data_IF_613158446805
#
_entry.id   IF_613158446805
#
_cell.length_a   1.000
_cell.length_b   1.000
_cell.length_c   1.000
_cell.angle_alpha   90.00
_cell.angle_beta   90.00
_cell.angle_gamma   90.00
#
_symmetry.space_group_name_H-M   'P 1'
#
loop_
_entity.id
_entity.type
_entity.pdbx_description
1 polymer ?
#
# COMPACT_ATOMS: atom_id res chain seq x y z
N UNK A 1 23.14 18.77 -36.84
CA UNK A 1 23.19 20.08 -35.86
C UNK A 1 23.44 20.19 -34.44
N UNK A 2 23.32 18.43 -33.51
CA UNK A 2 23.23 18.42 -32.46
C UNK A 2 24.53 18.69 -31.62
N UNK A 3 25.53 19.54 -32.22
CA UNK A 3 26.84 20.36 -31.33
C UNK A 3 26.69 22.10 -31.77
N UNK A 4 25.67 22.48 -32.18
CA UNK A 4 25.83 23.50 -32.49
C UNK A 4 25.29 24.48 -32.02
N UNK A 5 24.03 24.17 -31.61
CA UNK A 5 22.75 24.67 -30.92
C UNK A 5 22.17 23.98 -29.70
N UNK A 6 22.62 24.18 -28.39
CA UNK A 6 21.94 23.70 -27.65
C UNK A 6 20.60 23.50 -27.41
N UNK A 7 20.10 21.38 -26.95
CA UNK A 7 19.16 21.12 -26.97
C UNK A 7 18.09 21.26 -25.99
N UNK A 8 17.78 22.56 -26.00
CA UNK A 8 16.61 23.21 -25.66
C UNK A 8 15.34 22.99 -26.06
N UNK A 9 14.15 23.17 -25.66
CA UNK A 9 12.85 22.97 -26.19
C UNK A 9 12.66 25.09 -26.01
N UNK A 10 11.82 25.28 -27.11
CA UNK A 10 11.77 26.69 -26.94
C UNK A 10 12.52 27.63 -27.82
N UNK A 11 13.97 26.82 -28.07
CA UNK A 11 14.50 27.91 -29.08
C UNK A 11 14.37 28.17 -30.72
N UNK A 12 14.43 29.41 -30.70
CA UNK A 12 14.34 29.95 -32.44
C UNK A 12 15.13 30.47 -33.20
N UNK A 13 15.51 29.85 -34.15
CA UNK A 13 16.74 30.91 -34.64
C UNK A 13 16.17 32.06 -35.58
N UNK A 14 17.33 32.99 -35.31
CA UNK A 14 16.26 34.62 -36.13
C UNK A 14 17.49 34.34 -37.05
N UNK A 15 18.54 34.56 -37.15
CA UNK A 15 19.29 34.42 -38.55
C UNK A 15 20.42 33.51 -38.15
N UNK A 16 21.03 33.10 -40.15
CA UNK A 16 22.34 32.47 -40.15
C UNK A 16 22.97 33.79 -40.94
N UNK A 17 24.14 33.75 -40.08
CA UNK A 17 25.15 34.68 -40.71
C UNK A 17 26.19 33.52 -40.53
N UNK A 18 26.93 34.30 -41.92
CA UNK A 18 27.81 33.31 -42.77
C UNK A 18 28.85 34.16 -43.12
N UNK A 19 30.06 33.36 -43.26
CA UNK A 19 31.41 34.11 -43.55
C UNK A 19 32.26 33.19 -44.11
N UNK A 20 32.90 33.37 -45.70
CA UNK A 20 33.79 32.24 -46.31
C UNK A 20 34.55 32.92 -47.37
N UNK A 21 35.70 33.19 -47.64
CA UNK A 21 36.47 33.41 -48.58
C UNK A 21 36.46 32.06 -49.83
N UNK A 22 35.84 32.32 -51.44
CA UNK A 22 36.19 32.03 -52.95
C UNK A 22 37.15 32.25 -52.98
N UNK A 23 38.38 30.70 -53.49
CA UNK A 23 39.15 30.57 -54.12
C UNK A 23 39.18 30.09 -55.85
N UNK A 24 39.36 31.19 -56.58
CA UNK A 24 38.68 30.49 -58.36
C UNK A 24 38.99 31.23 -59.21
N UNK A 25 39.82 30.96 -60.08
CA UNK A 25 39.77 31.51 -61.64
C UNK A 25 38.80 32.36 -61.83
N UNK A 26 39.40 33.54 -62.56
CA UNK A 26 38.13 34.58 -62.81
C UNK A 26 37.43 34.19 -63.96
N UNK A 27 37.95 33.09 -65.04
CA UNK A 27 37.17 32.38 -66.09
C UNK A 27 36.31 31.15 -65.89
N UNK A 28 36.49 30.70 -64.54
CA UNK A 28 35.69 30.10 -64.00
C UNK A 28 34.33 30.04 -63.59
N UNK A 29 33.80 29.58 -63.42
CA UNK A 29 32.10 28.86 -62.77
C UNK A 29 31.86 28.52 -61.53
N UNK A 30 31.44 29.24 -60.42
CA UNK A 30 31.05 28.78 -59.44
C UNK A 30 29.90 29.10 -58.29
N UNK A 31 29.45 28.39 -58.16
CA UNK A 31 28.50 28.60 -57.34
C UNK A 31 28.48 27.71 -55.57
N UNK A 32 28.25 28.62 -54.89
CA UNK A 32 27.96 28.00 -53.24
C UNK A 32 26.85 28.14 -52.45
N UNK A 33 26.40 26.70 -52.09
CA UNK A 33 25.42 26.85 -51.67
C UNK A 33 25.54 26.54 -50.04
N UNK A 34 24.64 27.75 -48.84
CA UNK A 34 24.91 27.30 -47.51
C UNK A 34 23.80 26.82 -47.44
N UNK A 35 23.51 25.64 -46.62
CA UNK A 35 22.41 25.45 -46.52
C UNK A 35 22.33 24.65 -45.35
N UNK A 36 21.31 23.92 -44.70
CA UNK A 36 20.26 23.63 -43.67
C UNK A 36 19.20 22.47 -44.09
N UNK A 37 19.28 21.24 -44.32
CA UNK A 37 18.13 20.16 -44.17
C UNK A 37 17.40 20.55 -43.23
N UNK A 38 15.63 20.07 -43.43
CA UNK A 38 14.47 20.36 -42.47
C UNK A 38 14.86 19.09 -41.76
N UNK A 39 14.57 18.98 -40.75
CA UNK A 39 14.79 17.72 -40.22
C UNK A 39 13.40 17.29 -39.49
N UNK A 40 12.12 17.78 -40.37
CA UNK A 40 10.93 17.09 -39.47
C UNK A 40 10.42 16.71 -41.32
N UNK A 41 11.18 16.93 -42.33
CA UNK A 41 10.41 16.53 -43.44
C UNK A 41 11.67 16.74 -44.54
N UNK A 42 11.17 16.70 -46.04
CA UNK A 42 12.41 16.37 -47.12
C UNK A 42 12.54 18.20 -47.57
N UNK A 43 13.88 18.13 -48.05
CA UNK A 43 14.44 19.19 -48.33
C UNK A 43 15.07 20.18 -47.64
N UNK A 44 15.43 21.38 -47.68
CA UNK A 44 16.34 22.50 -46.44
C UNK A 44 15.22 23.69 -45.97
N UNK A 45 15.41 23.50 -44.94
CA UNK A 45 14.64 24.70 -44.06
C UNK A 45 15.79 25.99 -44.14
N UNK A 46 16.86 26.06 -44.48
CA UNK A 46 17.74 27.08 -45.25
C UNK A 46 18.13 27.20 -46.25
N UNK A 47 18.26 27.30 -47.39
CA UNK A 47 19.23 27.52 -48.79
C UNK A 47 19.12 29.29 -49.28
N UNK A 48 20.91 29.08 -49.58
CA UNK A 48 20.98 29.97 -49.80
C UNK A 48 22.48 30.18 -51.00
N UNK A 49 22.15 30.60 -51.99
CA UNK A 49 23.06 30.07 -53.09
C UNK A 49 23.93 31.69 -53.24
N UNK A 50 25.04 31.40 -53.57
CA UNK A 50 26.06 32.37 -53.81
C UNK A 50 26.68 32.38 -55.48
N UNK A 51 26.19 33.39 -56.24
CA UNK A 51 27.11 32.89 -57.57
C UNK A 51 28.15 33.48 -57.36
N UNK A 52 29.32 33.34 -57.88
CA UNK A 52 30.38 33.77 -57.94
C UNK A 52 31.29 33.84 -59.51
N UNK A 53 30.21 33.09 -60.54
CA UNK A 53 30.45 33.17 -62.25
C UNK A 53 31.07 34.62 -62.93
N UNK A 54 32.04 34.78 -63.18
CA UNK A 54 32.59 36.05 -63.98
C UNK A 54 33.07 36.77 -62.62
N UNK A 55 33.20 36.64 -61.61
CA UNK A 55 33.71 37.17 -60.39
C UNK A 55 35.05 36.60 -59.60
N UNK A 56 36.39 37.59 -59.61
CA UNK A 56 37.38 37.22 -58.85
C UNK A 56 37.02 36.73 -57.55
N UNK A 57 37.77 35.54 -56.97
CA UNK A 57 37.52 35.43 -55.87
C UNK A 57 37.33 36.24 -54.85
N UNK A 58 36.84 36.23 -53.70
CA UNK A 58 36.93 37.15 -52.31
C UNK A 58 36.31 36.90 -51.11
N UNK A 59 36.12 37.56 -50.02
CA UNK A 59 35.43 37.50 -48.69
C UNK A 59 34.54 37.89 -49.07
N UNK A 60 33.35 37.22 -48.23
CA UNK A 60 31.84 37.72 -47.93
C UNK A 60 31.14 37.20 -47.22
N UNK A 61 30.67 38.48 -45.95
CA UNK A 61 30.17 38.31 -45.31
C UNK A 61 28.49 38.32 -45.05
N UNK A 62 27.25 37.77 -45.09
CA UNK A 62 26.51 37.89 -45.42
C UNK A 62 25.13 37.12 -43.55
N UNK A 63 24.42 38.10 -43.54
CA UNK A 63 23.27 37.50 -42.60
C UNK A 63 22.12 37.81 -42.91
N UNK A 64 21.44 36.53 -43.14
CA UNK A 64 20.22 36.22 -43.67
C UNK A 64 19.08 35.96 -42.55
N UNK A 65 17.90 36.63 -42.19
CA UNK A 65 17.28 36.64 -41.57
C UNK A 65 16.01 35.12 -41.85
N UNK A 66 15.89 34.25 -40.74
CA UNK A 66 15.18 33.43 -41.10
C UNK A 66 13.83 33.48 -40.66
N UNK A 67 13.38 34.24 -40.04
CA UNK A 67 11.98 34.67 -39.10
C UNK A 67 11.67 33.64 -37.72
N UNK A 68 12.81 33.14 -36.98
CA UNK A 68 12.46 32.58 -36.03
C UNK A 68 11.93 30.99 -35.88
N UNK A 69 12.27 30.35 -36.74
CA UNK A 69 12.18 29.11 -36.81
C UNK A 69 12.88 28.40 -35.72
N UNK A 70 11.82 27.37 -35.31
CA UNK A 70 11.86 26.75 -34.08
C UNK A 70 13.18 25.53 -34.24
N UNK A 71 13.92 25.02 -33.27
CA UNK A 71 15.21 24.23 -33.72
C UNK A 71 14.96 22.72 -33.75
N UNK A 72 13.80 22.20 -33.58
CA UNK A 72 12.93 21.28 -34.18
C UNK A 72 13.13 21.10 -35.75
N UNK A 73 13.25 22.35 -36.34
CA UNK A 73 13.14 21.75 -37.93
C UNK A 73 14.96 22.46 -38.14
N UNK A 74 14.92 22.29 -37.79
CA UNK A 74 16.86 22.42 -38.43
C UNK A 74 17.96 21.10 -37.95
N UNK A 75 18.09 20.52 -39.55
CA UNK A 75 18.89 19.51 -39.67
C UNK A 75 20.37 19.63 -40.28
N UNK A 76 21.14 18.74 -40.55
CA UNK A 76 22.35 19.12 -40.74
C UNK A 76 22.60 19.93 -41.67
N UNK A 77 24.02 20.47 -41.05
CA UNK A 77 24.39 21.80 -42.44
C UNK A 77 25.12 21.78 -42.99
N UNK A 78 25.35 21.88 -44.49
CA UNK A 78 26.39 22.16 -45.31
C UNK A 78 26.60 23.23 -45.75
N UNK A 79 28.48 23.50 -46.51
CA UNK A 79 28.25 24.00 -47.52
C UNK A 79 28.91 23.53 -48.65
N UNK A 80 27.67 23.52 -49.99
CA UNK A 80 28.30 22.47 -51.34
C UNK A 80 28.85 23.54 -51.72
N UNK A 81 29.56 23.29 -52.98
CA UNK A 81 29.89 23.85 -53.98
C UNK A 81 29.58 23.53 -55.45
N UNK A 82 29.30 24.23 -56.29
CA UNK A 82 28.79 23.24 -57.84
C UNK A 82 29.71 24.47 -58.55
N UNK A 83 30.79 23.93 -59.42
CA UNK A 83 31.58 24.34 -60.70
C UNK A 83 33.28 24.05 -60.13
N UNK A 84 34.19 25.05 -60.48
CA UNK A 84 35.68 24.83 -60.53
C UNK A 84 35.87 26.27 -59.32
N UNK A 85 36.10 25.80 -58.28
CA UNK A 85 36.43 26.70 -57.19
C UNK A 85 36.99 26.07 -56.17
N UNK A 86 37.31 26.60 -54.77
CA UNK A 86 37.42 26.42 -53.25
C UNK A 86 37.05 27.43 -52.42
N UNK A 87 36.55 26.82 -51.09
CA UNK A 87 36.33 27.39 -50.21
C UNK A 87 37.14 27.38 -49.09
N UNK A 88 37.60 28.74 -48.59
CA UNK A 88 38.78 28.59 -47.14
C UNK A 88 37.97 29.45 -46.03
N UNK A 89 38.02 29.22 -44.99
CA UNK A 89 37.55 29.28 -43.45
C UNK A 89 36.11 29.56 -43.50
N UNK A 90 35.66 28.46 -43.98
CA UNK A 90 34.07 29.01 -43.59
C UNK A 90 33.84 29.49 -42.38
N UNK A 91 32.69 30.42 -42.22
CA UNK A 91 32.54 30.11 -40.74
C UNK A 91 31.07 30.29 -41.08
N UNK A 92 29.93 29.87 -40.15
CA UNK A 92 28.21 29.84 -39.96
C UNK A 92 28.30 29.98 -38.68
N UNK A 93 27.26 30.83 -38.18
CA UNK A 93 27.11 31.04 -37.00
C UNK A 93 25.28 31.84 -37.03
N UNK A 94 24.83 30.90 -35.69
CA UNK A 94 23.43 30.93 -35.67
C UNK A 94 23.20 32.15 -34.46
N UNK A 95 21.72 32.82 -34.78
CA UNK A 95 21.58 33.73 -33.32
C UNK A 95 20.25 32.88 -33.08
N UNK A 96 20.53 32.73 -31.86
CA UNK A 96 19.24 32.11 -30.97
C UNK A 96 18.31 32.62 -30.25
N UNK A 97 17.39 32.81 -29.91
CA UNK A 97 16.72 32.74 -28.87
C UNK A 97 15.95 31.94 -28.05
N UNK A 98 16.12 31.85 -26.76
CA UNK A 98 15.13 30.98 -26.02
C UNK A 98 14.04 32.03 -24.82
N UNK A 99 12.67 30.77 -25.34
CA UNK A 99 11.74 31.47 -24.65
C UNK A 99 11.13 30.61 -23.34
N UNK A 100 11.54 31.28 -22.54
CA UNK A 100 11.90 31.10 -21.18
C UNK A 100 9.96 30.09 -20.72
N UNK A 101 9.43 30.94 -21.04
CA UNK A 101 7.90 30.39 -21.03
C UNK A 101 7.38 29.23 -21.88
N UNK A 102 8.13 28.65 -22.60
CA UNK A 102 7.74 27.83 -23.73
C UNK A 102 6.69 26.36 -22.83
N UNK A 103 7.10 26.51 -21.97
CA UNK A 103 6.46 25.38 -20.58
C UNK A 103 5.73 26.22 -19.97
N UNK A 104 4.85 27.01 -20.08
CA UNK A 104 4.13 27.76 -18.69
C UNK A 104 3.86 27.20 -17.89
N UNK A 105 4.52 25.98 -17.01
CA UNK A 105 4.55 25.93 -15.78
C UNK A 105 5.92 25.78 -15.21
N UNK A 106 6.66 26.17 -15.99
CA UNK A 106 8.35 26.29 -15.68
C UNK A 106 8.65 27.19 -14.52
N UNK A 107 7.70 28.35 -15.10
CA UNK A 107 7.58 29.47 -13.43
C UNK A 107 6.77 30.24 -13.22
N UNK A 108 6.68 30.91 -12.31
CA UNK A 108 5.14 31.14 -12.02
C UNK A 108 4.86 32.50 -12.59
N UNK A 109 6.22 33.53 -13.06
CA UNK A 109 6.50 34.61 -14.50
C UNK A 109 5.58 34.94 -15.06
N UNK A 110 5.49 33.07 -15.87
CA UNK A 110 4.85 33.22 -17.16
C UNK A 110 3.28 33.25 -17.37
N UNK A 111 2.56 33.96 -18.72
CA UNK A 111 1.20 34.37 -18.23
C UNK A 111 0.15 33.68 -18.41
N UNK A 112 0.95 32.27 -18.23
CA UNK A 112 -0.32 31.19 -18.63
C UNK A 112 0.38 29.76 -17.54
N UNK A 113 0.96 30.54 -16.92
CA UNK A 113 1.19 29.71 -14.96
C UNK A 113 -0.11 29.21 -14.70
N UNK A 114 -0.30 27.69 -14.01
CA UNK A 114 -1.34 27.38 -13.36
C UNK A 114 -0.71 26.95 -12.47
N UNK A 115 -1.22 27.84 -11.00
CA UNK A 115 -1.12 27.00 -9.51
C UNK A 115 -1.25 25.79 -9.52
N UNK A 116 -0.26 24.91 -9.18
CA UNK A 116 -0.56 23.71 -9.20
C UNK A 116 -1.95 23.27 -7.93
N UNK A 117 -3.08 23.02 -7.82
CA UNK A 117 -4.02 22.42 -7.17
C UNK A 117 -3.69 22.53 -5.38
N UNK A 118 -3.37 23.38 -4.46
CA UNK A 118 -2.90 22.29 -3.44
C UNK A 118 -4.14 21.25 -2.62
N UNK A 119 -3.90 20.14 -2.77
CA UNK A 119 -5.16 19.30 -1.90
C UNK A 119 -4.93 19.51 -1.39
N UNK A 120 -4.82 19.81 0.25
CA UNK A 120 -4.79 20.95 1.31
C UNK A 120 -5.65 21.74 1.31
N UNK A 121 -5.86 22.57 0.31
CA UNK A 121 -7.04 23.43 0.76
C UNK A 121 -8.32 22.93 -0.38
N UNK A 122 -8.39 21.88 -1.49
CA UNK A 122 -9.77 21.05 -1.54
C UNK A 122 -10.07 20.38 -0.86
N UNK A 123 -9.38 19.42 0.07
CA UNK A 123 -9.75 18.16 0.57
C UNK A 123 -10.46 19.21 2.01
N UNK A 124 -11.67 18.67 2.21
CA UNK A 124 -11.79 19.19 3.24
C UNK A 124 -11.66 18.34 4.70
N UNK A 125 -10.97 19.21 5.90
CA UNK A 125 -10.17 18.32 6.83
C UNK A 125 -11.33 18.13 7.75
N UNK A 126 -11.50 16.65 7.74
CA UNK A 126 -12.34 15.72 7.69
C UNK A 126 -12.39 15.82 9.47
N UNK A 127 -12.86 16.29 10.64
CA UNK A 127 -12.38 16.04 12.20
C UNK A 127 -12.76 14.68 11.99
N UNK A 128 -12.45 13.81 12.16
CA UNK A 128 -12.82 12.62 12.86
C UNK A 128 -12.72 12.67 14.08
N UNK A 129 -14.04 12.36 14.51
CA UNK A 129 -13.98 12.03 16.05
C UNK A 129 -13.90 10.30 16.54
N UNK A 130 -12.87 9.81 17.05
CA UNK A 130 -12.62 8.73 16.59
C UNK A 130 -13.87 7.96 18.06
N UNK A 131 -14.85 7.25 17.98
CA UNK A 131 -16.22 7.10 18.78
C UNK A 131 -15.65 6.20 20.60
N UNK A 132 -14.40 5.61 19.63
CA UNK A 132 -13.70 4.87 21.15
C UNK A 132 -13.33 5.78 22.43
N UNK A 133 -12.58 7.27 21.39
CA UNK A 133 -12.48 8.24 22.56
C UNK A 133 -13.36 8.84 23.13
N UNK A 134 -14.28 8.52 23.03
CA UNK A 134 -16.01 8.95 23.55
C UNK A 134 -16.26 8.96 25.26
N UNK A 135 -15.84 9.99 26.22
CA UNK A 135 -15.97 9.55 27.47
C UNK A 135 -16.77 8.42 28.06
N UNK A 136 -18.10 8.88 27.56
CA UNK A 136 -19.06 7.45 27.73
C UNK A 136 -19.03 6.20 27.23
N UNK A 137 -18.04 5.50 26.09
CA UNK A 137 -17.74 4.68 25.88
C UNK A 137 -16.87 4.07 26.88
N UNK A 138 -15.58 4.96 27.27
CA UNK A 138 -14.69 4.62 27.74
C UNK A 138 -15.31 4.19 29.12
N UNK A 139 -16.29 5.00 29.90
CA UNK A 139 -16.53 4.48 30.71
C UNK A 139 -17.12 3.45 30.58
N UNK A 140 -18.13 2.70 29.76
CA UNK A 140 -18.56 1.79 29.69
C UNK A 140 -17.80 0.29 29.66
N UNK A 141 -17.07 0.85 28.52
CA UNK A 141 -16.03 -0.22 28.45
C UNK A 141 -14.80 -0.88 30.05
N UNK A 142 -14.48 0.27 30.47
CA UNK A 142 -14.15 0.25 31.94
C UNK A 142 -15.00 -0.84 33.30
N UNK A 143 -15.98 -0.44 33.05
CA UNK A 143 -17.29 -0.83 33.74
C UNK A 143 -17.31 -2.30 33.46
N UNK A 144 -17.30 -2.80 31.94
CA UNK A 144 -17.34 -3.98 31.63
C UNK A 144 -16.12 -4.68 31.91
N UNK A 145 -15.17 -4.28 31.64
CA UNK A 145 -13.75 -5.09 32.34
C UNK A 145 -13.56 -5.18 33.92
N UNK A 146 -14.34 -4.17 34.70
CA UNK A 146 -14.35 -4.64 35.77
C UNK A 146 -15.39 -5.49 36.74
N UNK A 147 -16.68 -6.03 35.43
CA UNK A 147 -17.53 -7.06 35.67
C UNK A 147 -17.04 -8.54 35.39
N UNK A 148 -15.89 -8.48 34.21
CA UNK A 148 -15.11 -9.61 33.68
C UNK A 148 -14.39 -10.01 34.19
N UNK A 149 -13.07 -8.89 35.52
CA UNK A 149 -12.59 -9.29 36.69
C UNK A 149 -13.12 -9.92 37.64
N UNK A 150 -14.53 -9.68 38.15
CA UNK A 150 -14.76 -9.98 39.23
C UNK A 150 -15.34 -11.32 38.84
N UNK A 151 -16.07 -11.77 37.51
CA UNK A 151 -16.46 -12.68 37.52
C UNK A 151 -15.37 -13.88 37.48
N UNK A 152 -14.21 -13.63 36.77
CA UNK A 152 -13.30 -14.47 36.76
C UNK A 152 -13.14 -14.85 38.08
N UNK A 153 -12.66 -14.03 38.99
CA UNK A 153 -11.88 -13.50 40.44
C UNK A 153 -13.25 -15.12 41.41
N UNK A 154 -14.68 -15.07 40.82
CA UNK A 154 -14.97 -15.59 41.94
C UNK A 154 -15.05 -17.23 41.14
N UNK A 155 -15.11 -17.17 39.85
CA UNK A 155 -14.56 -18.41 39.05
C UNK A 155 -13.28 -19.21 39.68
N UNK A 156 -12.31 -18.55 39.82
CA UNK A 156 -11.44 -18.77 40.82
C UNK A 156 -11.27 -19.23 42.26
N UNK A 157 -12.39 -18.96 42.41
CA UNK A 157 -12.52 -18.68 43.79
C UNK A 157 -13.21 -20.01 44.04
N UNK A 158 -14.20 -20.55 43.53
CA UNK A 158 -14.71 -21.28 42.89
C UNK A 158 -13.79 -23.03 43.05
N UNK A 159 -13.58 -22.46 41.70
CA UNK A 159 -12.52 -24.00 41.40
C UNK A 159 -11.07 -23.78 42.86
N UNK A 160 -10.70 -23.31 43.05
CA UNK A 160 -10.32 -23.31 45.25
C UNK A 160 -11.17 -24.15 45.93
N UNK A 161 -12.49 -23.36 46.14
CA UNK A 161 -13.21 -24.59 46.83
C UNK A 161 -13.54 -25.90 47.16
N UNK A 162 -13.45 -25.97 45.71
CA UNK A 162 -14.18 -27.40 44.72
C UNK A 162 -12.63 -28.33 44.86
N UNK A 163 -11.66 -27.64 44.90
CA UNK A 163 -10.31 -28.28 45.02
C UNK A 163 -10.02 -28.79 45.89
N UNK A 164 -10.21 -27.88 47.24
CA UNK A 164 -9.95 -28.25 48.55
C UNK A 164 -10.71 -29.62 48.86
N UNK A 165 -12.19 -29.20 48.87
CA UNK A 165 -13.42 -30.15 48.90
C UNK A 165 -12.74 -31.96 48.31
N UNK A 166 -12.49 -31.53 47.55
CA UNK A 166 -11.92 -32.98 46.82
C UNK A 166 -10.56 -33.53 47.46
N UNK A 167 -9.77 -32.78 47.39
CA UNK A 167 -8.54 -32.60 48.91
C UNK A 167 -8.99 -33.76 49.91
N UNK A 168 -9.92 -33.01 50.73
CA UNK A 168 -10.46 -33.41 51.65
C UNK A 168 -11.38 -34.79 51.80
N UNK A 169 -11.89 -34.43 50.86
CA UNK A 169 -12.48 -35.95 50.87
C UNK A 169 -11.78 -37.50 50.12
N UNK A 170 -10.68 -36.59 49.45
CA UNK A 170 -9.52 -38.16 49.22
C UNK A 170 -8.53 -38.05 50.48
N UNK A 171 -8.53 -37.15 51.24
CA UNK A 171 -7.53 -37.08 52.73
C UNK A 171 -8.65 -38.05 53.71
N UNK A 172 -9.87 -38.06 53.97
CA UNK A 172 -10.98 -38.45 54.63
C UNK A 172 -11.10 -40.45 53.88
N UNK A 173 -11.33 -40.18 52.63
CA UNK A 173 -11.42 -41.21 52.19
C UNK A 173 -10.24 -41.91 51.89
N UNK A 174 -9.03 -41.73 51.55
CA UNK A 174 -7.74 -42.38 51.35
C UNK A 174 -6.81 -43.09 52.56
N UNK A 175 -6.84 -42.06 53.84
CA UNK A 175 -5.39 -42.72 54.45
C UNK A 175 -6.13 -42.96 55.98
N UNK A 176 -7.39 -42.57 56.14
CA UNK A 176 -8.05 -42.96 57.36
C UNK A 176 -8.89 -44.00 57.51
N UNK A 177 -9.56 -44.86 56.77
CA UNK A 177 -10.78 -44.99 56.81
C UNK A 177 -10.50 -46.63 57.49
N UNK A 178 -9.13 -47.11 57.24
CA UNK A 178 -8.78 -48.24 57.83
C UNK A 178 -8.00 -48.15 59.26
N UNK A 179 -7.23 -47.32 59.68
CA UNK A 179 -6.63 -46.78 61.09
C UNK A 179 -7.48 -46.10 62.07
N UNK A 180 -8.72 -45.27 61.32
CA UNK A 180 -9.81 -45.23 62.12
C UNK A 180 -10.83 -46.21 62.52
N UNK A 181 -10.73 -46.95 61.13
CA UNK A 181 -11.58 -48.25 61.65
C UNK A 181 -10.61 -49.10 62.50
N UNK A 182 -9.91 -49.62 62.56
CA UNK A 182 -9.48 -49.99 63.36
C UNK A 182 -9.10 -49.56 65.06
N UNK A 183 -8.74 -48.32 64.98
CA UNK A 183 -9.01 -47.77 66.29
C UNK A 183 -10.48 -47.92 67.08
N UNK A 184 -11.35 -47.32 66.41
CA UNK A 184 -12.65 -47.20 66.30
C UNK A 184 -13.21 -48.46 66.57
N UNK A 185 -12.73 -49.68 65.98
CA UNK A 185 -13.26 -50.54 66.49
C UNK A 185 -12.72 -51.56 67.68
N UNK A 186 -11.31 -51.19 68.13
CA UNK A 186 -11.11 -51.28 69.21
C UNK A 186 -11.91 -50.44 70.49
N UNK A 187 -11.73 -49.66 70.30
CA UNK A 187 -12.77 -48.35 71.23
C UNK A 187 -14.14 -49.14 71.18
N UNK A 188 -14.85 -49.25 70.04
CA UNK A 188 -15.83 -50.19 70.08
C UNK A 188 -16.05 -51.16 70.72
N UNK A 189 -15.50 -51.95 70.28
CA UNK A 189 -15.19 -53.09 71.42
C UNK A 189 -15.05 -53.00 72.66
N UNK A 190 -14.14 -52.07 73.14
CA UNK A 190 -14.09 -51.50 74.80
C UNK A 190 -14.87 -51.55 75.20
N UNK A 191 -15.78 -50.14 74.21
CA UNK A 191 -17.44 -49.63 75.08
C UNK A 191 -18.50 -51.05 75.08
N UNK A 192 -18.60 -51.67 74.26
CA UNK A 192 -19.77 -52.67 74.23
C UNK A 192 -18.78 -53.24 75.07
N UNK A 193 -18.00 -54.09 75.52
CA UNK A 193 -17.59 -55.43 76.86
C UNK A 193 -17.87 -54.59 78.36
N UNK A 194 -17.66 -52.85 78.25
CA UNK A 194 -18.09 -52.52 79.34
C UNK A 194 -19.40 -52.69 80.24
N UNK A 195 -20.18 -53.21 79.01
CA UNK A 195 -21.87 -53.38 79.48
C UNK A 195 -22.32 -52.47 80.09
N UNK A 196 -22.43 -50.99 79.61
CA UNK A 196 -22.89 -50.01 80.08
C UNK A 196 -23.91 -49.18 79.16
N UNK A 197 -24.06 -50.29 77.49
CA UNK A 197 -25.24 -49.98 76.85
C UNK A 197 -26.54 -50.79 77.06
N UNK A 198 -28.01 -50.03 76.95
CA UNK A 198 -29.20 -51.03 77.25
C UNK A 198 -29.22 -52.18 76.01
N UNK A 199 -29.89 -53.06 76.04
CA UNK A 199 -29.80 -54.88 75.14
C UNK A 199 -30.54 -53.68 73.88
N UNK A 200 -31.73 -52.87 74.20
CA UNK A 200 -32.88 -52.26 73.39
C UNK A 200 -32.13 -51.74 72.38
N UNK A 201 -30.86 -51.13 72.31
CA UNK A 201 -29.92 -50.70 71.00
C UNK A 201 -29.11 -51.66 70.11
N UNK A 202 -29.57 -52.82 70.94
CA UNK A 202 -28.49 -54.29 69.84
C UNK A 202 -29.53 -54.79 68.81
N UNK A 203 -30.83 -54.50 68.72
CA UNK A 203 -31.43 -54.79 67.83
C UNK A 203 -31.81 -54.18 66.62
N UNK A 204 -31.43 -54.94 65.40
CA UNK A 204 -31.30 -54.33 63.96
C UNK A 204 -32.79 -53.61 63.94
N UNK A 205 -33.40 -52.67 63.41
CA UNK A 205 -34.55 -51.75 62.92
C UNK A 205 -34.29 -52.06 61.14
N UNK A 206 -35.61 -52.79 61.39
CA UNK A 206 -35.99 -53.32 59.81
C UNK A 206 -36.25 -51.61 58.77
N UNK A 207 -35.19 -51.52 57.93
CA UNK A 207 -34.98 -50.64 57.22
C UNK A 207 -36.47 -51.36 56.14
N UNK A 208 -36.77 -49.73 55.50
CA UNK A 208 -37.80 -49.90 54.41
C UNK A 208 -37.70 -48.93 53.26
N UNK A 209 -37.71 -49.32 51.61
CA UNK A 209 -37.39 -48.19 51.00
C UNK A 209 -38.70 -47.21 50.93
N UNK A 210 -38.73 -46.13 50.73
CA UNK A 210 -39.93 -45.31 50.44
C UNK A 210 -40.11 -45.26 49.02
N UNK A 211 -41.00 -46.19 48.01
CA UNK A 211 -41.11 -46.07 46.71
C UNK A 211 -42.01 -45.13 46.42
N UNK A 212 -41.87 -44.36 46.64
CA UNK A 212 -42.84 -42.61 45.99
C UNK A 212 -42.32 -41.75 45.62
N UNK A 213 -40.97 -42.19 44.85
CA UNK A 213 -40.52 -41.06 43.88
C UNK A 213 -41.11 -41.09 42.68
N UNK A 214 -41.51 -39.87 42.04
CA UNK A 214 -42.18 -39.73 40.83
C UNK A 214 -40.95 -40.03 39.78
N UNK A 215 -40.91 -40.50 38.98
CA UNK A 215 -39.54 -41.08 37.86
C UNK A 215 -40.24 -40.36 36.85
N UNK A 216 -39.80 -39.47 36.18
CA UNK A 216 -40.01 -39.14 34.89
C UNK A 216 -39.60 -39.97 33.69
N UNK A 217 -40.30 -40.33 32.91
CA UNK A 217 -40.57 -41.13 31.80
C UNK A 217 -39.52 -40.86 31.12
N UNK A 218 -38.62 -40.76 30.96
CA UNK A 218 -37.40 -40.60 29.64
C UNK A 218 -38.27 -40.55 28.00
N UNK A 219 -38.48 -39.96 27.31
CA UNK A 219 -38.93 -40.13 26.02
C UNK A 219 -37.86 -39.64 25.45
N UNK A 220 -37.94 -40.91 24.36
CA UNK A 220 -36.45 -40.40 23.40
C UNK A 220 -36.86 -39.63 22.30
N UNK A 221 -36.49 -37.96 21.92
CA UNK A 221 -36.27 -37.26 21.20
C UNK A 221 -36.10 -37.58 19.37
N UNK A 222 -37.01 -37.98 18.58
CA UNK A 222 -36.49 -37.99 17.02
C UNK A 222 -35.90 -37.06 16.23
N UNK A 223 -35.04 -37.76 15.68
CA UNK A 223 -33.75 -37.10 15.01
C UNK A 223 -34.23 -36.47 13.79
N UNK A 224 -33.83 -34.86 13.81
CA UNK A 224 -34.32 -33.90 12.84
C UNK A 224 -33.38 -33.78 11.26
N UNK A 225 -33.71 -35.51 10.44
CA UNK A 225 -33.29 -35.52 9.53
C UNK A 225 -32.93 -34.31 8.33
N UNK A 226 -33.75 -33.80 8.44
CA UNK A 226 -33.94 -32.50 7.70
C UNK A 226 -32.77 -31.27 8.15
N UNK A 227 -32.89 -31.02 9.55
CA UNK A 227 -32.09 -29.71 10.09
C UNK A 227 -30.12 -30.16 9.71
N UNK A 228 -29.99 -31.63 9.73
CA UNK A 228 -28.32 -31.68 9.69
C UNK A 228 -28.20 -31.26 7.96
N UNK A 229 -28.81 -31.57 7.52
CA UNK A 229 -29.02 -30.96 5.93
C UNK A 229 -28.17 -29.77 5.80
N UNK A 230 -29.53 -28.70 6.30
CA UNK A 230 -29.44 -27.40 6.29
C UNK A 230 -28.04 -26.54 6.95
N UNK A 231 -28.09 -27.33 8.72
CA UNK A 231 -26.79 -27.22 9.19
C UNK A 231 -25.50 -26.88 8.34
N UNK A 232 -25.52 -28.57 7.73
CA UNK A 232 -24.00 -28.54 6.93
C UNK A 232 -23.90 -27.26 5.39
N UNK A 233 -25.06 -27.65 5.01
CA UNK A 233 -25.08 -26.46 3.99
C UNK A 233 -24.75 -24.63 3.98
N UNK A 234 -25.35 -24.37 5.85
CA UNK A 234 -25.08 -23.32 5.82
C UNK A 234 -23.36 -23.31 6.40
N UNK A 235 -22.85 -24.14 7.26
CA UNK A 235 -21.70 -24.35 7.06
C UNK A 235 -20.69 -24.16 6.28
N UNK A 236 -20.93 -25.08 5.20
CA UNK A 236 -20.39 -24.85 3.75
C UNK A 236 -20.29 -23.98 2.97
N UNK A 237 -21.20 -23.03 3.23
CA UNK A 237 -21.46 -21.60 2.32
C UNK A 237 -20.83 -20.21 2.96
N UNK A 238 -20.62 -20.39 4.78
CA UNK A 238 -19.76 -20.49 5.45
C UNK A 238 -18.16 -20.29 5.29
N UNK A 239 -17.80 -21.27 5.18
CA UNK A 239 -16.17 -22.03 4.42
C UNK A 239 -15.85 -21.15 3.43
N UNK A 240 -17.04 -21.13 2.44
CA UNK A 240 -16.10 -20.73 1.38
C UNK A 240 -16.45 -19.28 1.11
N UNK A 241 -17.14 -18.28 1.98
CA UNK A 241 -17.42 -17.25 2.55
C UNK A 241 -16.05 -17.02 3.15
N UNK A 242 -15.19 -17.51 3.62
CA UNK A 242 -14.29 -17.49 3.89
C UNK A 242 -13.21 -17.43 3.83
N UNK A 243 -12.90 -18.61 2.74
CA UNK A 243 -11.65 -19.26 1.65
C UNK A 243 -11.91 -17.50 0.90
N UNK A 244 -13.06 -16.85 0.09
CA UNK A 244 -12.91 -16.00 -1.01
C UNK A 244 -12.68 -14.31 -0.37
N UNK A 245 -12.51 -14.26 1.26
CA UNK A 245 -11.25 -13.46 1.89
C UNK A 245 -10.12 -13.28 2.00
N UNK A 246 -9.82 -14.81 1.52
CA UNK A 246 -8.39 -14.89 1.61
C UNK A 246 -7.83 -14.92 0.32
N UNK A 247 -8.18 -15.07 -0.61
CA UNK A 247 -8.03 -15.69 -1.70
C UNK A 247 -7.92 -14.27 -2.91
N UNK A 248 -7.32 -13.46 -2.09
CA UNK A 248 -7.12 -11.84 -2.90
C UNK A 248 -5.57 -11.61 -2.50
#
# INVERSE_FOLDING_TARGET
>A
MTNVLPQQAGLTVGNVVYRYTAVKDIDADMLVHVQNENALGDGYIFRETDDWSGLEGNTIYKAIPVGRIGIEYWGDGSIEIEGEGSVIDPSVIYTYQYDTCFDPQTSPDCPDYKVPYNLEDIIPVVEYNDPLQDELVRLEMEKKAEQADKEQEEYDRKKRTDKIKVNLEKMLGGLNSSVLSDAAQLQEQALFSMNFIPVTYKTALNGGVYNDVLAFKDKELQDNKKARRVTFAQQLLHDEMVQQQYDN
#
